data_IF_115509218476
#
_entry.id   IF_115509218476
#
_cell.length_a   1.000
_cell.length_b   1.000
_cell.length_c   1.000
_cell.angle_alpha   90.00
_cell.angle_beta   90.00
_cell.angle_gamma   90.00
#
_symmetry.space_group_name_H-M   'P 1'
#
loop_
_entity.id
_entity.type
_entity.pdbx_description
1 polymer ?
#
# COMPACT_ATOMS: atom_id res chain seq x y z
N UNK A 1 -14.72 5.38 14.35
CA UNK A 1 -14.56 5.09 13.35
C UNK A 1 -13.35 4.27 13.29
N UNK A 2 -13.20 3.09 12.88
CA UNK A 2 -12.29 1.76 12.36
C UNK A 2 -11.69 1.79 10.93
N UNK A 3 -9.99 2.34 11.06
CA UNK A 3 -9.02 2.32 10.06
C UNK A 3 -8.21 0.87 9.67
N UNK A 4 -8.98 0.45 8.50
CA UNK A 4 -7.81 -0.48 7.99
C UNK A 4 -6.44 0.31 7.15
N UNK A 5 -5.69 0.11 7.73
CA UNK A 5 -4.45 -0.02 6.80
C UNK A 5 -3.72 -1.23 6.35
N UNK A 6 -3.92 -0.86 4.45
CA UNK A 6 -3.46 -2.54 3.86
C UNK A 6 -2.23 -2.52 2.99
N UNK A 7 -1.60 -3.13 3.21
CA UNK A 7 -0.50 -3.79 2.25
C UNK A 7 -1.35 -4.74 1.58
N UNK A 8 -0.97 -4.44 -0.01
CA UNK A 8 -2.07 -5.31 -0.85
C UNK A 8 -1.27 -6.53 -1.61
N UNK A 9 -1.62 -7.33 -2.17
CA UNK A 9 -1.10 -8.55 -2.58
C UNK A 9 -0.61 -8.13 -4.25
N UNK A 10 0.50 -8.88 -4.11
CA UNK A 10 1.07 -8.60 -5.85
C UNK A 10 1.33 -9.49 -6.87
N UNK A 11 1.10 -9.42 -8.10
CA UNK A 11 1.28 -10.63 -9.26
C UNK A 11 2.61 -10.24 -10.06
N UNK A 12 3.04 -11.20 -10.28
CA UNK A 12 4.27 -10.94 -10.97
C UNK A 12 5.23 -12.49 -10.80
N UNK A 13 6.34 -12.24 -11.65
CA UNK A 13 6.83 -13.67 -12.07
C UNK A 13 7.91 -14.16 -10.70
N UNK A 14 8.18 -12.85 -9.85
CA UNK A 14 8.69 -12.96 -8.20
C UNK A 14 8.92 -12.37 -7.57
N UNK A 15 9.14 -12.88 -6.62
CA UNK A 15 8.51 -12.24 -5.31
C UNK A 15 9.63 -12.89 -3.82
N UNK A 16 9.75 -12.08 -3.43
CA UNK A 16 11.04 -11.87 -1.81
C UNK A 16 10.38 -11.57 -0.72
N UNK A 17 9.85 -12.82 -0.12
CA UNK A 17 8.92 -13.02 1.44
C UNK A 17 9.85 -11.98 2.44
N UNK A 18 10.89 -11.72 2.46
CA UNK A 18 12.07 -11.25 3.08
C UNK A 18 11.70 -9.46 3.54
N UNK A 19 11.03 -9.18 2.45
CA UNK A 19 11.06 -7.69 1.75
C UNK A 19 9.69 -7.31 2.17
N UNK A 20 8.89 -7.96 2.99
CA UNK A 20 7.20 -7.57 2.67
C UNK A 20 7.02 -7.36 4.37
N UNK A 21 8.09 -6.61 5.20
CA UNK A 21 7.61 -5.76 6.44
C UNK A 21 7.00 -4.44 6.11
N UNK A 22 5.39 -4.31 6.22
CA UNK A 22 4.98 -3.08 5.77
C UNK A 22 5.26 -1.75 6.85
N UNK A 23 6.18 -1.50 7.05
CA UNK A 23 7.14 -0.50 7.61
C UNK A 23 6.27 1.19 7.72
N UNK A 24 6.14 1.44 6.59
CA UNK A 24 5.24 2.55 6.34
C UNK A 24 3.90 2.75 7.37
N UNK A 25 3.41 1.57 7.38
CA UNK A 25 2.16 1.54 7.94
C UNK A 25 2.01 1.63 9.33
N UNK A 26 3.34 0.74 9.48
CA UNK A 26 3.06 0.63 10.83
C UNK A 26 3.49 2.05 11.75
N UNK A 27 4.28 3.04 11.15
CA UNK A 27 4.11 4.68 11.51
C UNK A 27 2.88 5.58 11.26
N UNK A 28 2.42 5.15 10.26
CA UNK A 28 0.69 5.72 10.21
C UNK A 28 0.07 4.81 11.43
N UNK A 29 -0.08 3.56 11.90
CA UNK A 29 -0.02 3.44 13.01
C UNK A 29 -0.17 3.82 14.56
N UNK A 30 1.43 4.45 14.52
CA UNK A 30 1.76 4.77 15.76
C UNK A 30 1.32 6.43 15.74
N UNK A 31 1.22 7.29 14.60
CA UNK A 31 0.02 8.22 14.28
C UNK A 31 -1.07 8.45 15.17
N UNK A 32 -1.44 7.54 15.16
CA UNK A 32 -3.01 7.26 15.07
C UNK A 32 -3.38 7.09 16.10
N UNK A 33 -2.68 6.65 17.68
CA UNK A 33 -2.64 6.15 18.74
C UNK A 33 -3.46 7.69 19.46
N UNK A 34 -3.02 8.76 19.18
CA UNK A 34 -3.52 10.01 19.60
C UNK A 34 -5.08 10.34 19.36
N UNK A 35 -5.10 9.46 18.24
CA UNK A 35 -6.58 9.91 17.81
C UNK A 35 -8.07 8.95 18.40
N UNK A 36 -9.11 9.68 18.24
CA UNK A 36 -10.38 8.52 18.98
C UNK A 36 -10.74 7.42 17.82
N UNK A 37 -10.30 6.78 17.14
CA UNK A 37 -10.41 5.55 16.10
C UNK A 37 -9.37 4.19 16.47
N UNK A 38 -9.99 3.27 16.12
CA UNK A 38 -9.75 1.46 16.31
C UNK A 38 -9.00 1.63 14.66
N UNK A 39 -7.32 1.12 14.68
CA UNK A 39 -6.43 0.83 13.81
C UNK A 39 -6.00 -0.56 13.80
N UNK A 40 -6.53 -0.96 12.86
CA UNK A 40 -5.73 -2.45 12.38
C UNK A 40 -4.75 -2.47 10.82
N UNK A 41 -3.84 -3.03 11.05
CA UNK A 41 -2.39 -3.27 9.59
C UNK A 41 -3.41 -4.85 9.35
N UNK A 42 -3.67 -4.65 7.98
CA UNK A 42 -4.51 -6.06 7.30
C UNK A 42 -3.28 -6.18 6.15
N UNK A 43 -2.46 -7.11 6.52
CA UNK A 43 -1.04 -7.58 6.16
C UNK A 43 -1.88 -8.63 4.54
N UNK A 44 -2.72 -8.06 3.06
CA UNK A 44 -2.88 -9.54 2.74
C UNK A 44 -1.80 -9.84 1.52
N UNK A 45 -0.48 -9.71 2.10
CA UNK A 45 0.49 -9.85 1.06
C UNK A 45 1.33 -11.36 2.01
N UNK A 46 2.24 -10.99 2.86
CA UNK A 46 3.64 -11.88 3.38
C UNK A 46 2.32 -13.75 4.06
N UNK A 47 1.48 -13.62 4.16
CA UNK A 47 1.15 -15.03 5.24
C UNK A 47 -0.07 -15.92 3.99
N UNK A 48 -0.22 -15.26 2.81
CA UNK A 48 -1.37 -15.70 2.40
C UNK A 48 -0.65 -17.04 0.93
N UNK A 49 0.32 -16.95 0.92
CA UNK A 49 1.59 -17.84 -0.02
C UNK A 49 1.34 -17.07 -1.30
N UNK A 50 1.32 -18.45 -2.55
CA UNK A 50 0.95 -17.59 -3.71
C UNK A 50 -0.01 -18.93 -4.48
N UNK A 51 -0.43 -18.73 -6.01
CA UNK A 51 -0.83 -19.56 -7.04
C UNK A 51 -0.57 -19.21 -8.05
N UNK A 52 -0.82 -19.61 -9.08
CA UNK A 52 -0.05 -19.66 -10.50
C UNK A 52 -1.33 -18.89 -11.44
N UNK A 53 -1.24 -18.07 -11.86
CA UNK A 53 -2.34 -17.51 -12.94
C UNK A 53 -1.49 -17.28 -14.03
N UNK A 54 -3.00 -16.96 -15.05
CA UNK A 54 -2.13 -16.58 -16.47
C UNK A 54 -0.92 -15.78 -16.90
N UNK A 55 -0.55 -15.71 -17.73
CA UNK A 55 0.70 -14.80 -17.92
C UNK A 55 -0.54 -13.67 -18.61
N UNK A 56 -0.02 -12.51 -18.34
CA UNK A 56 -0.79 -11.18 -19.15
C UNK A 56 -0.34 -11.10 -20.05
N UNK A 57 -1.02 -10.65 -21.40
CA UNK A 57 -1.13 -10.28 -22.73
C UNK A 57 0.51 -9.86 -23.01
N UNK A 58 0.94 -8.63 -22.60
CA UNK A 58 1.95 -8.06 -22.36
C UNK A 58 3.06 -8.69 -22.49
N UNK A 59 2.62 -9.53 -21.60
CA UNK A 59 4.41 -10.55 -21.44
C UNK A 59 4.68 -11.85 -22.06
N UNK A 60 3.24 -12.11 -23.29
CA UNK A 60 2.87 -13.37 -23.70
C UNK A 60 4.37 -13.33 -24.90
N UNK A 61 4.77 -12.19 -25.50
CA UNK A 61 5.79 -12.29 -26.88
C UNK A 61 7.31 -12.91 -25.75
N UNK A 62 7.52 -12.32 -24.79
CA UNK A 62 8.68 -12.74 -23.80
C UNK A 62 8.83 -13.77 -23.62
N UNK A 63 7.66 -14.71 -23.39
CA UNK A 63 7.72 -16.38 -23.11
C UNK A 63 8.36 -17.07 -24.10
N UNK A 64 8.62 -17.26 -25.10
CA UNK A 64 9.55 -17.80 -25.45
C UNK A 64 10.78 -17.70 -25.26
N UNK A 65 10.97 -16.65 -24.99
CA UNK A 65 12.50 -16.03 -24.12
C UNK A 65 12.81 -16.67 -22.57
N UNK A 66 11.81 -16.96 -22.06
CA UNK A 66 11.52 -17.40 -20.30
C UNK A 66 11.36 -19.27 -20.11
N UNK A 67 12.16 -19.82 -20.85
CA UNK A 67 12.15 -21.07 -21.28
C UNK A 67 11.94 -21.74 -19.55
N UNK A 68 11.55 -23.26 -19.52
CA UNK A 68 11.50 -23.63 -17.87
C UNK A 68 12.71 -23.98 -17.89
N UNK A 69 12.94 -23.60 -16.39
CA UNK A 69 14.27 -23.40 -15.78
C UNK A 69 15.32 -24.99 -16.07
N UNK A 70 16.02 -24.43 -16.97
CA UNK A 70 17.44 -25.39 -17.96
C UNK A 70 18.60 -24.86 -17.72
N UNK A 71 18.84 -23.56 -17.01
CA UNK A 71 19.83 -22.79 -17.11
C UNK A 71 19.96 -22.22 -16.06
N UNK A 72 21.37 -21.80 -15.47
CA UNK A 72 22.20 -22.14 -13.91
C UNK A 72 21.56 -20.75 -13.20
N UNK A 73 20.07 -19.86 -13.92
CA UNK A 73 19.57 -19.02 -13.84
C UNK A 73 18.28 -19.21 -13.94
N UNK A 74 17.85 -18.78 -12.49
CA UNK A 74 15.92 -19.05 -12.81
C UNK A 74 15.47 -17.90 -14.04
N UNK A 75 14.96 -18.17 -15.04
CA UNK A 75 14.66 -17.34 -15.71
C UNK A 75 12.96 -16.95 -15.75
N UNK A 76 12.41 -17.20 -14.30
CA UNK A 76 11.04 -16.74 -13.85
C UNK A 76 10.08 -17.38 -15.11
N UNK A 77 9.87 -17.87 -15.12
CA UNK A 77 8.82 -18.63 -16.76
C UNK A 77 6.96 -18.97 -16.13
N UNK A 78 6.74 -18.64 -14.80
CA UNK A 78 5.45 -18.58 -14.02
C UNK A 78 5.39 -17.49 -13.87
N UNK A 79 3.87 -16.96 -13.75
CA UNK A 79 3.53 -15.95 -13.26
C UNK A 79 2.57 -16.02 -12.45
N UNK A 80 2.38 -15.44 -10.90
CA UNK A 80 1.94 -15.64 -9.78
C UNK A 80 1.36 -14.79 -9.57
N UNK A 81 0.14 -14.73 -8.64
CA UNK A 81 -0.90 -13.96 -7.84
C UNK A 81 0.38 -14.40 -6.27
N UNK A 82 0.57 -13.26 -5.25
CA UNK A 82 1.58 -13.05 -4.51
C UNK A 82 0.57 -12.79 -3.33
N UNK A 83 0.22 -13.51 -2.52
CA UNK A 83 -1.01 -12.63 -1.26
C UNK A 83 -2.71 -13.16 -1.20
N UNK A 84 -2.93 -12.87 -0.56
CA UNK A 84 -4.79 -13.04 -0.13
C UNK A 84 -5.46 -12.93 -1.47
N UNK A 85 -6.10 -13.90 -2.11
CA UNK A 85 -6.89 -14.76 -3.61
C UNK A 85 -8.05 -13.37 -3.04
N UNK A 86 -8.46 -12.84 -4.44
CA UNK A 86 -9.20 -11.83 -4.35
C UNK A 86 -10.62 -12.33 -3.75
N UNK A 87 -10.89 -13.54 -3.67
CA UNK A 87 -12.28 -14.30 -2.88
C UNK A 87 -11.77 -14.02 -1.40
N UNK A 88 -10.91 -14.26 -1.18
CA UNK A 88 -10.56 -14.02 0.58
C UNK A 88 -10.79 -12.88 0.94
N UNK A 89 -9.90 -11.85 0.05
CA UNK A 89 -10.20 -10.41 0.02
C UNK A 89 -11.87 -9.83 0.45
N UNK A 90 -12.55 -10.14 -0.57
CA UNK A 90 -13.58 -9.83 -0.63
C UNK A 90 -14.61 -10.27 0.81
N UNK A 91 -14.16 -11.91 0.80
CA UNK A 91 -14.59 -12.74 2.30
C UNK A 91 -14.60 -11.34 3.37
N UNK A 92 -13.43 -11.17 3.84
CA UNK A 92 -12.52 -10.52 4.75
C UNK A 92 -13.51 -8.91 4.87
N UNK A 93 -13.58 -8.40 3.70
CA UNK A 93 -14.04 -6.93 4.19
C UNK A 93 -16.14 -7.14 3.81
N UNK A 94 -16.38 -8.07 3.77
CA UNK A 94 -17.74 -8.85 4.34
C UNK A 94 -18.01 -8.74 5.48
N UNK A 95 -17.12 -9.74 6.33
CA UNK A 95 -17.25 -9.98 7.84
C UNK A 95 -16.37 -8.83 8.74
N UNK A 96 -15.82 -8.25 8.04
CA UNK A 96 -15.27 -6.67 8.79
C UNK A 96 -15.81 -5.26 8.12
N UNK A 97 -16.35 -4.81 8.73
CA UNK A 97 -16.72 -3.37 8.28
C UNK A 97 -15.77 -2.54 8.90
N UNK A 98 -15.34 -1.73 7.78
CA UNK A 98 -14.10 -0.40 7.81
C UNK A 98 -14.89 0.68 7.47
N UNK A 99 -14.60 2.22 8.06
CA UNK A 99 -15.06 3.22 8.00
C UNK A 99 -13.91 4.14 7.23
N UNK A 100 -12.48 3.43 6.64
CA UNK A 100 -11.90 3.97 6.16
C UNK A 100 -11.03 2.92 6.13
N UNK A 101 -10.46 2.67 4.73
CA UNK A 101 -9.16 1.96 3.93
C UNK A 101 -7.90 2.22 3.25
N UNK A 102 -7.26 2.41 4.18
CA UNK A 102 -5.97 2.97 3.53
C UNK A 102 -5.07 1.96 2.88
N UNK A 103 -4.88 2.16 1.80
CA UNK A 103 -4.09 0.96 0.68
C UNK A 103 -2.53 1.64 0.64
N UNK A 104 -1.74 1.19 0.60
CA UNK A 104 0.04 1.45 0.32
C UNK A 104 0.13 1.11 -1.01
N UNK A 105 0.27 2.12 -1.91
CA UNK A 105 1.25 1.60 -3.42
C UNK A 105 1.87 2.10 -3.35
N UNK A 106 3.36 1.20 -2.76
CA UNK A 106 5.02 1.32 -3.09
C UNK A 106 5.17 1.27 -4.55
N UNK A 107 5.19 0.68 -5.17
CA UNK A 107 5.45 0.35 -6.72
C UNK A 107 4.24 0.26 -7.85
N UNK A 108 5.23 0.88 -8.70
CA UNK A 108 3.96 1.24 -9.96
C UNK A 108 3.33 0.22 -11.14
N UNK A 109 4.18 -0.73 -10.41
CA UNK A 109 4.28 -2.21 -11.40
C UNK A 109 3.20 -2.84 -11.06
N UNK A 110 2.41 -2.46 -9.84
CA UNK A 110 1.37 -3.27 -8.73
C UNK A 110 0.33 -2.19 -7.98
N UNK A 111 -0.01 -1.45 -9.29
CA UNK A 111 -1.25 -0.29 -8.85
C UNK A 111 -2.11 -1.18 -9.44
N UNK A 112 -2.50 -2.05 -10.55
CA UNK A 112 -3.65 -2.56 -10.58
C UNK A 112 -4.02 -3.01 -9.55
N UNK A 113 -3.30 -4.24 -8.70
CA UNK A 113 -3.69 -4.63 -7.61
C UNK A 113 -4.25 -4.26 -6.26
N UNK A 114 -3.40 -2.55 -5.93
CA UNK A 114 -4.44 -1.94 -5.51
C UNK A 114 -5.67 -1.22 -5.66
N UNK A 115 -5.41 -0.68 -7.04
CA UNK A 115 -6.89 -0.38 -7.36
C UNK A 115 -7.97 -1.59 -7.88
N UNK A 116 -7.54 -2.95 -8.00
CA UNK A 116 -8.54 -4.17 -7.71
C UNK A 116 -9.06 -4.49 -5.95
N UNK A 117 -7.95 -4.17 -5.31
CA UNK A 117 -8.02 -4.07 -3.79
C UNK A 117 -9.02 -3.13 -3.19
N UNK A 118 -9.02 -1.86 -3.85
CA UNK A 118 -9.98 -0.76 -4.28
C UNK A 118 -11.80 -0.96 -4.26
N UNK A 119 -11.70 -1.53 -5.39
CA UNK A 119 -12.94 -2.47 -6.08
C UNK A 119 -13.59 -3.15 -5.17
N UNK A 120 -13.04 -4.39 -4.66
CA UNK A 120 -13.26 -5.26 -3.98
C UNK A 120 -13.96 -4.79 -2.68
N UNK A 121 -13.32 -3.71 -2.07
CA UNK A 121 -13.84 -2.92 -0.96
C UNK A 121 -15.29 -1.83 -1.42
N UNK A 122 -15.00 -1.31 -2.15
CA UNK A 122 -16.08 -0.82 -2.43
C UNK A 122 -17.28 -1.28 -2.77
N UNK A 123 -17.14 -2.41 -3.55
CA UNK A 123 -18.56 -3.63 -4.42
C UNK A 123 -19.10 -4.20 -2.79
N UNK A 124 -18.53 -4.40 -1.76
CA UNK A 124 -18.64 -5.05 -0.25
C UNK A 124 -19.44 -4.12 0.71
N UNK A 125 -18.72 -2.71 0.68
CA UNK A 125 -18.89 -1.60 1.33
C UNK A 125 -18.71 -0.26 0.58
N UNK A 126 -19.85 -0.02 -0.18
CA UNK A 126 -19.52 1.75 -1.11
C UNK A 126 -19.20 2.78 -0.05
N UNK A 127 -20.04 2.44 1.09
CA UNK A 127 -19.60 3.80 1.67
C UNK A 127 -18.21 3.93 2.16
N UNK A 128 -17.18 2.93 2.58
CA UNK A 128 -16.20 3.04 3.45
C UNK A 128 -15.18 4.00 2.48
N UNK A 129 -14.81 4.76 3.22
CA UNK A 129 -13.52 5.86 2.30
C UNK A 129 -12.33 5.20 1.84
N UNK A 130 -11.95 5.13 0.69
CA UNK A 130 -10.92 4.60 0.32
C UNK A 130 -9.39 5.69 0.19
N UNK A 131 -8.64 5.43 0.68
CA UNK A 131 -7.35 6.22 0.76
C UNK A 131 -6.44 5.71 0.06
N UNK A 132 -5.31 6.02 -0.70
CA UNK A 132 -4.09 5.78 -1.37
C UNK A 132 -3.02 6.59 -0.92
N UNK A 133 -1.95 5.91 -0.68
CA UNK A 133 -0.55 6.50 -0.23
C UNK A 133 0.54 5.59 -0.67
N UNK A 134 1.57 6.06 -0.38
CA UNK A 134 2.91 5.48 -0.83
C UNK A 134 3.63 5.92 -2.09
N UNK A 135 4.77 5.86 -2.23
CA UNK A 135 6.05 6.00 -3.29
C UNK A 135 5.10 6.15 -4.88
N UNK A 136 4.41 5.38 -4.99
CA UNK A 136 3.70 5.73 -6.62
C UNK A 136 2.65 6.50 -6.42
N UNK A 137 2.07 6.91 -4.69
CA UNK A 137 0.81 7.85 -5.41
C UNK A 137 1.62 9.52 -5.34
N UNK A 138 1.14 10.32 -6.60
CA UNK A 138 2.39 11.72 -6.82
C UNK A 138 1.99 12.21 -8.38
N UNK A 139 2.36 13.22 -8.43
CA UNK A 139 2.40 13.92 -9.64
C UNK A 139 2.71 13.04 -10.71
N UNK A 140 3.38 12.54 -10.79
CA UNK A 140 4.06 11.53 -11.95
C UNK A 140 3.38 10.59 -12.40
N UNK A 141 2.19 9.99 -11.73
CA UNK A 141 1.10 8.82 -11.46
C UNK A 141 -0.17 9.16 -11.49
N UNK A 142 -0.83 9.35 -13.07
CA UNK A 142 -2.36 9.07 -12.55
C UNK A 142 -3.25 8.38 -12.42
N UNK A 143 -2.91 7.25 -12.59
CA UNK A 143 -3.51 6.07 -12.36
C UNK A 143 -4.25 5.89 -11.07
N UNK A 144 -3.99 5.95 -9.98
CA UNK A 144 -4.25 6.40 -8.77
C UNK A 144 -5.12 7.44 -8.40
N UNK A 145 -4.99 8.87 -8.84
CA UNK A 145 -5.82 9.78 -8.85
C UNK A 145 -6.99 10.16 -9.83
N UNK A 146 -6.75 9.64 -10.94
CA UNK A 146 -7.71 8.91 -12.03
C UNK A 146 -9.02 7.85 -11.83
N UNK A 147 -8.49 7.38 -10.75
CA UNK A 147 -9.35 6.01 -10.11
C UNK A 147 -10.74 6.84 -9.75
N UNK A 148 -12.03 6.63 -10.05
CA UNK A 148 -13.42 6.92 -8.95
C UNK A 148 -13.09 5.80 -7.72
N UNK A 149 -12.86 4.79 -7.47
CA UNK A 149 -12.38 4.08 -6.30
C UNK A 149 -12.01 4.65 -5.11
N UNK A 150 -10.74 5.47 -5.46
CA UNK A 150 -9.81 5.98 -4.23
C UNK A 150 -10.74 7.40 -4.00
N UNK A 151 -10.69 7.97 -2.82
CA UNK A 151 -11.51 9.09 -2.37
C UNK A 151 -10.41 10.19 -2.13
N UNK A 152 -8.98 9.86 -1.32
CA UNK A 152 -8.41 10.31 -1.24
C UNK A 152 -7.07 10.20 -1.56
N UNK A 153 -5.98 10.94 -1.99
CA UNK A 153 -5.22 10.08 -2.42
C UNK A 153 -3.42 10.97 -1.23
N UNK A 154 -2.55 10.53 -1.07
CA UNK A 154 -1.53 11.04 -0.61
C UNK A 154 0.07 10.96 -0.77
N UNK A 155 0.26 11.73 -1.37
CA UNK A 155 1.73 11.77 -1.96
C UNK A 155 2.92 12.03 -0.73
N UNK A 156 4.26 11.69 -0.90
CA UNK A 156 5.03 11.73 0.46
C UNK A 156 5.11 11.00 1.74
N UNK A 157 5.73 11.44 2.73
CA UNK A 157 5.58 10.40 3.81
C UNK A 157 4.27 11.63 4.43
N UNK A 158 3.51 10.45 5.21
CA UNK A 158 2.04 10.97 5.40
C UNK A 158 1.78 10.70 7.14
N UNK A 159 3.09 10.67 8.04
CA UNK A 159 2.87 10.51 9.32
C UNK A 159 2.16 11.84 9.64
N UNK A 160 1.97 13.39 9.38
CA UNK A 160 1.62 14.25 9.44
C UNK A 160 0.55 14.65 9.02
N UNK A 161 0.42 14.91 7.24
CA UNK A 161 -0.90 14.60 6.72
C UNK A 161 -2.10 13.61 7.16
N UNK A 162 -2.12 12.47 6.98
CA UNK A 162 -2.76 11.22 7.28
C UNK A 162 -3.52 11.34 8.77
N UNK A 163 -3.18 11.48 10.13
CA UNK A 163 -3.48 11.92 11.21
C UNK A 163 -4.85 13.29 10.89
N UNK A 164 -4.21 14.70 9.73
CA UNK A 164 -4.86 15.23 9.88
C UNK A 164 -6.26 14.94 8.91
N UNK A 165 -5.92 14.33 8.07
CA UNK A 165 -7.00 13.66 6.98
C UNK A 165 -7.78 13.05 8.08
N UNK A 166 -7.28 12.30 8.70
CA UNK A 166 -8.36 11.09 9.79
C UNK A 166 -9.26 12.06 10.74
N UNK A 167 -8.49 13.67 10.90
CA UNK A 167 -9.31 14.29 12.20
C UNK A 167 -10.65 15.51 10.96
N UNK A 168 -10.24 15.31 9.85
CA UNK A 168 -11.29 16.15 9.05
C UNK A 168 -12.34 15.47 8.91
N UNK A 169 -12.02 13.56 8.41
CA UNK A 169 -12.77 12.83 8.19
C UNK A 169 -14.24 12.61 9.64
N UNK A 170 -13.35 12.27 10.48
CA UNK A 170 -14.18 12.40 12.06
C UNK A 170 -15.19 13.80 12.18
N UNK A 171 -14.58 14.86 11.86
CA UNK A 171 -15.35 15.77 11.90
C UNK A 171 -16.94 16.51 10.49
N UNK A 172 -16.93 14.69 10.34
CA UNK A 172 -17.96 15.16 8.87
C UNK A 172 -17.10 16.38 7.94
N UNK A 173 -16.47 16.96 8.21
CA UNK A 173 -15.65 17.59 6.79
C UNK A 173 -15.16 17.13 5.33
N UNK A 174 -15.54 17.55 4.46
CA UNK A 174 -15.30 17.62 2.90
C UNK A 174 -13.90 18.10 2.68
N UNK A 175 -13.69 18.79 3.34
CA UNK A 175 -12.58 20.50 2.78
C UNK A 175 -11.39 19.80 3.53
N UNK A 176 -11.01 18.79 2.56
CA UNK A 176 -9.11 18.30 2.60
C UNK A 176 -7.79 19.08 1.46
N UNK A 177 -8.21 20.31 1.36
CA UNK A 177 -7.47 20.68 0.72
C UNK A 177 -6.59 21.77 1.29
N UNK A 178 -6.17 22.16 2.48
CA UNK A 178 -5.35 22.30 3.08
C UNK A 178 -4.42 21.84 3.73
N UNK A 179 -4.57 20.26 3.32
CA UNK A 179 -3.76 19.09 3.99
C UNK A 179 -2.75 18.71 3.14
N UNK A 180 -1.35 18.93 3.99
CA UNK A 180 -0.03 18.68 2.81
C UNK A 180 -0.63 17.45 2.12
N UNK A 181 0.41 17.38 0.73
CA UNK A 181 0.34 16.44 0.09
C UNK A 181 -0.80 15.39 -0.48
N UNK A 182 -2.19 15.85 0.01
CA UNK A 182 -3.64 15.80 -0.68
C UNK A 182 -3.43 16.22 -2.48
N UNK A 183 -4.31 15.23 -2.84
CA UNK A 183 -4.46 15.35 -4.04
C UNK A 183 -6.47 16.38 -4.06
N UNK A 184 -6.54 17.13 -4.59
CA UNK A 184 -7.76 18.16 -5.05
C UNK A 184 -8.22 17.68 -6.08
N UNK A 185 -9.09 16.57 -6.22
CA UNK A 185 -10.28 16.37 -7.27
C UNK A 185 -10.96 17.59 -8.17
N UNK A 186 -10.98 18.33 -7.57
CA UNK A 186 -12.08 19.40 -8.27
C UNK A 186 -10.88 20.85 -9.23
N UNK A 187 -9.83 20.61 -8.33
CA UNK A 187 -8.75 21.48 -9.15
C UNK A 187 -8.18 20.71 -10.33
N UNK A 188 -7.87 19.12 -9.58
CA UNK A 188 -6.53 18.57 -10.25
C UNK A 188 -5.17 18.94 -9.88
N UNK A 189 -5.26 19.11 -8.45
CA UNK A 189 -3.86 19.50 -8.20
C UNK A 189 -3.36 19.02 -7.01
N UNK A 190 -2.28 18.30 -6.51
CA UNK A 190 -1.58 18.25 -5.60
C UNK A 190 -1.29 19.17 -4.27
N UNK A 191 -1.73 19.50 -3.33
CA UNK A 191 -0.85 20.47 -2.17
C UNK A 191 0.36 20.08 -2.22
N UNK A 192 1.26 21.17 -2.05
CA UNK A 192 2.80 20.67 -1.34
C UNK A 192 3.27 19.67 -0.34
N UNK A 193 3.74 18.47 -0.68
CA UNK A 193 4.23 17.84 0.82
C UNK A 193 4.96 18.23 1.58
N UNK A 194 4.63 17.99 3.23
CA UNK A 194 5.32 18.55 4.48
C UNK A 194 6.55 17.33 3.77
N UNK A 195 8.19 17.84 4.31
CA UNK A 195 9.30 16.73 4.55
C UNK A 195 9.40 17.00 5.71
N UNK A 196 8.98 15.45 6.62
CA UNK A 196 9.14 15.14 7.85
C UNK A 196 10.43 15.54 8.10
N UNK A 197 10.43 16.77 9.13
CA UNK A 197 11.97 17.25 9.75
C UNK A 197 12.40 16.34 10.78
N UNK A 198 11.37 15.38 11.60
CA UNK A 198 11.22 15.25 12.96
C UNK A 198 11.52 13.51 12.94
N UNK A 199 12.17 12.80 12.92
CA UNK A 199 13.25 11.94 13.44
C UNK A 199 12.50 10.82 14.96
N UNK A 200 11.07 11.46 15.23
CA UNK A 200 11.00 11.37 17.13
C UNK A 200 9.15 10.34 16.53
N UNK A 201 9.35 10.29 15.31
CA UNK A 201 7.78 9.29 15.03
C UNK A 201 8.54 7.96 15.26
N UNK A 202 8.46 7.00 15.94
CA UNK A 202 8.38 5.84 16.34
C UNK A 202 7.48 4.50 15.41
N UNK A 203 7.80 3.53 14.69
CA UNK A 203 6.83 2.56 14.27
C UNK A 203 6.40 1.99 15.36
N UNK A 204 5.10 1.70 15.27
CA UNK A 204 4.54 0.54 16.23
C UNK A 204 4.85 -0.76 16.13
N UNK A 205 5.91 -1.35 16.27
CA UNK A 205 6.37 -2.15 16.44
C UNK A 205 4.94 -3.55 17.09
N UNK A 206 4.49 -3.18 18.09
CA UNK A 206 3.75 -3.95 18.18
C UNK A 206 1.64 -4.21 17.41
N UNK A 207 1.84 -3.26 16.35
CA UNK A 207 0.78 -3.18 15.64
C UNK A 207 0.63 -4.79 14.53
N UNK A 208 1.92 -5.41 14.60
CA UNK A 208 2.37 -6.57 13.92
C UNK A 208 3.11 -7.48 14.76
N UNK A 209 2.70 -8.87 14.37
CA UNK A 209 3.08 -10.13 15.20
C UNK A 209 4.43 -10.28 14.72
N UNK A 210 5.45 -10.06 15.87
CA UNK A 210 6.43 -10.11 15.21
C UNK A 210 7.48 -11.36 14.62
N UNK A 211 6.88 -12.50 15.15
CA UNK A 211 7.08 -14.08 14.55
C UNK A 211 6.57 -14.02 12.92
N UNK A 212 6.12 -12.77 12.60
CA UNK A 212 5.73 -13.29 11.11
C UNK A 212 6.30 -12.62 9.98
N UNK A 213 7.32 -12.05 10.65
CA UNK A 213 8.60 -11.76 9.40
C UNK A 213 9.96 -12.05 9.88
N UNK A 214 9.95 -12.65 8.59
CA UNK A 214 11.53 -13.44 9.06
C UNK A 214 12.61 -12.85 7.85
N UNK A 215 13.99 -12.85 8.16
CA UNK A 215 15.08 -12.69 7.82
C UNK A 215 16.14 -14.03 8.36
N UNK A 216 16.57 -14.85 7.00
CA UNK A 216 17.37 -16.28 7.39
C UNK A 216 16.76 -16.89 8.34
N UNK A 217 15.06 -16.79 8.14
CA UNK A 217 14.71 -17.60 9.40
C UNK A 217 14.19 -17.01 10.69
N UNK A 218 14.86 -15.97 11.18
CA UNK A 218 14.91 -15.79 12.19
C UNK A 218 13.91 -14.37 12.69
N UNK A 219 12.90 -13.81 13.22
CA UNK A 219 11.98 -13.29 13.14
C UNK A 219 12.83 -11.64 13.27
N UNK A 220 12.31 -10.42 12.06
CA UNK A 220 12.79 -9.78 11.70
C UNK A 220 12.09 -8.34 11.61
N UNK A 221 11.73 -7.33 11.88
CA UNK A 221 11.66 -6.05 11.89
C UNK A 221 12.42 -4.87 11.36
N UNK A 222 11.63 -4.62 10.23
CA UNK A 222 12.83 -3.20 9.77
C UNK A 222 12.50 -1.89 10.44
N UNK A 223 14.02 -1.16 10.33
CA UNK A 223 13.43 0.15 11.00
C UNK A 223 14.34 1.44 10.02
N UNK A 224 13.44 2.34 9.74
CA UNK A 224 14.17 3.32 8.66
C UNK A 224 15.21 4.41 9.70
N UNK A 225 16.37 4.18 9.69
CA UNK A 225 17.70 5.41 10.37
C UNK A 225 17.86 6.52 9.84
N UNK A 226 17.04 6.92 8.30
CA UNK A 226 16.99 8.01 7.77
C UNK A 226 16.48 8.05 6.99
N UNK A 227 15.93 8.97 6.33
CA UNK A 227 14.71 9.54 5.02
C UNK A 227 15.32 10.16 4.07
N UNK A 228 15.09 10.05 2.77
CA UNK A 228 15.62 10.76 1.60
C UNK A 228 16.60 10.51 0.78
N UNK A 229 17.18 11.05 -0.24
CA UNK A 229 19.02 10.49 -0.78
C UNK A 229 19.12 12.01 -1.52
N UNK A 230 20.35 11.94 -1.26
CA UNK A 230 20.86 13.41 -1.68
C UNK A 230 21.68 13.34 -3.08
N UNK A 231 21.26 12.42 -3.63
CA UNK A 231 21.51 11.65 -4.57
C UNK A 231 20.78 12.19 -5.91
N UNK A 232 21.38 12.48 -7.67
CA UNK A 232 20.69 12.97 -8.09
C UNK A 232 20.47 12.41 -9.25
N UNK A 233 20.44 10.63 -9.16
CA UNK A 233 20.64 9.65 -10.38
C UNK A 233 19.43 9.71 -11.04
N UNK A 234 20.02 9.70 -12.69
CA UNK A 234 18.86 9.99 -13.67
C UNK A 234 17.88 8.79 -13.40
N UNK A 235 17.78 8.02 -12.88
CA UNK A 235 17.49 6.64 -13.19
C UNK A 235 16.34 5.89 -11.84
N UNK A 236 16.86 7.19 -10.70
CA UNK A 236 15.76 7.23 -9.72
C UNK A 236 15.09 8.10 -9.34
#
# INVERSE_FOLDING_TARGET
MRIALIQTPVEDFYFTPQRTYPLGLTHLAAVCHDLPVDVEIIDLLTLHGRYTIPVPDVFRHLMPYLPYDRAPISAFHTYYHHGASWQWIADHFKRNVYDVCALSSNFYTYTEEVLKTAEIIKSVSPATTVIAGGQNVGPYHDLITASPLIDHCLQGEAEESFPQLIRALLANGTNTDHIPGTWNKVHKRWNPPNICRTYGISPDITAMPAATYRIAGKPAIMISTSRGCPMNCRFC
#
